data_IF_412321627284
#
_entry.id   IF_412321627284
#
_cell.length_a   1.000
_cell.length_b   1.000
_cell.length_c   1.000
_cell.angle_alpha   90.00
_cell.angle_beta   90.00
_cell.angle_gamma   90.00
#
_symmetry.space_group_name_H-M   'P 1'
#
loop_
_entity.id
_entity.type
_entity.pdbx_description
1 polymer ?
#
# COMPACT_ATOMS: atom_id res chain seq x y z
N UNK A 1 -7.00 -16.86 1.41
CA UNK A 1 -7.35 -15.99 3.03
C UNK A 1 -6.16 -14.83 2.78
N UNK A 2 -5.33 -14.56 2.00
CA UNK A 2 -3.82 -14.07 2.52
C UNK A 2 -4.24 -12.62 2.13
N UNK A 3 -4.72 -12.19 1.70
CA UNK A 3 -4.38 -10.81 0.91
C UNK A 3 -4.68 -9.61 2.25
N UNK A 4 -6.23 -9.77 2.42
CA UNK A 4 -6.08 -9.11 3.95
C UNK A 4 -5.20 -9.02 5.12
N UNK A 5 -4.79 -10.75 5.48
CA UNK A 5 -3.40 -10.31 6.02
C UNK A 5 -2.32 -9.97 5.94
N UNK A 6 -1.66 -9.95 4.59
CA UNK A 6 -0.86 -9.18 3.67
C UNK A 6 -0.66 -8.18 3.65
N UNK A 7 -1.99 -7.10 3.16
CA UNK A 7 -2.13 -5.84 3.61
C UNK A 7 -1.93 -5.64 4.82
N UNK A 8 -2.51 -5.92 6.10
CA UNK A 8 -2.16 -5.38 7.29
C UNK A 8 -0.78 -5.49 7.80
N UNK A 9 0.20 -6.57 7.45
CA UNK A 9 1.46 -6.79 7.65
C UNK A 9 1.93 -5.88 7.01
N UNK A 10 1.86 -5.55 6.03
CA UNK A 10 2.30 -3.85 5.45
C UNK A 10 2.14 -2.64 5.77
N UNK A 11 0.91 -3.10 6.37
CA UNK A 11 0.63 -1.59 7.92
C UNK A 11 -0.40 -0.87 6.76
N UNK A 12 -1.43 -1.20 5.73
CA UNK A 12 -2.27 -0.54 5.42
C UNK A 12 -3.67 -0.94 6.66
N UNK A 13 -4.80 0.46 6.58
CA UNK A 13 -5.38 0.63 7.59
C UNK A 13 -6.64 0.48 6.97
N UNK A 14 -6.60 0.33 5.43
CA UNK A 14 -7.97 0.01 4.73
C UNK A 14 -7.16 -0.25 3.12
N UNK A 15 -8.02 -1.42 2.69
CA UNK A 15 -7.70 -1.59 1.51
C UNK A 15 -9.15 -1.49 0.34
N UNK A 16 -8.93 -1.23 -0.48
CA UNK A 16 -10.33 -0.86 -1.38
C UNK A 16 -9.69 -1.77 -2.78
N UNK A 17 -10.38 -2.52 -3.65
CA UNK A 17 -10.05 -3.13 -5.05
C UNK A 17 -11.40 -2.40 -5.67
N UNK A 18 -11.20 -1.91 -6.96
CA UNK A 18 -12.33 -1.50 -7.71
C UNK A 18 -11.99 -1.14 -9.10
N UNK A 19 -12.49 -1.82 -10.01
CA UNK A 19 -12.16 -1.63 -11.60
C UNK A 19 -10.82 -1.90 -12.19
N UNK A 20 -10.49 -3.14 -11.41
CA UNK A 20 -8.73 -3.49 -11.75
C UNK A 20 -7.80 -2.67 -10.85
N UNK A 21 -8.10 -1.76 -10.33
CA UNK A 21 -7.65 -0.83 -9.45
C UNK A 21 -7.31 -1.41 -7.68
N UNK A 22 -5.85 -1.83 -7.27
CA UNK A 22 -6.10 -1.99 -6.14
C UNK A 22 -5.53 -0.68 -4.99
N UNK A 23 -6.19 -0.49 -4.17
CA UNK A 23 -5.90 0.74 -3.43
C UNK A 23 -5.31 0.40 -1.82
N UNK A 24 -4.62 0.38 -1.46
CA UNK A 24 -3.82 0.03 0.01
C UNK A 24 -3.84 1.65 1.29
N UNK A 25 -4.32 1.84 1.90
CA UNK A 25 -4.32 3.12 2.61
C UNK A 25 -3.42 3.01 3.81
N UNK A 26 -2.44 3.85 3.97
CA UNK A 26 -2.05 4.32 5.16
C UNK A 26 -1.88 4.43 6.51
N UNK A 27 -2.39 4.61 7.61
CA UNK A 27 -2.98 5.34 8.70
C UNK A 27 -2.90 6.83 8.11
N UNK A 28 -3.97 6.95 8.24
CA UNK A 28 -4.35 8.73 7.98
C UNK A 28 -3.80 9.94 8.81
N UNK A 29 -2.73 9.39 10.17
CA UNK A 29 -2.31 10.09 11.17
C UNK A 29 -1.12 10.20 10.78
N UNK A 30 -0.56 11.35 10.64
CA UNK A 30 0.89 11.37 10.20
C UNK A 30 1.78 11.07 11.01
N UNK A 31 1.07 10.98 12.24
CA UNK A 31 2.12 11.13 13.52
C UNK A 31 2.32 9.76 13.85
N UNK A 32 1.62 8.97 13.05
CA UNK A 32 1.59 7.44 13.74
C UNK A 32 2.89 6.97 13.57
N UNK A 33 3.29 6.14 14.39
CA UNK A 33 4.46 5.64 14.66
C UNK A 33 5.07 4.04 13.69
N UNK A 34 4.01 4.11 12.82
CA UNK A 34 3.93 3.36 11.51
C UNK A 34 5.12 3.89 10.43
N UNK A 35 4.80 5.35 10.40
CA UNK A 35 5.89 6.38 10.00
C UNK A 35 7.02 6.48 10.07
N UNK A 36 7.25 6.09 11.08
CA UNK A 36 8.92 6.04 11.70
C UNK A 36 9.57 4.67 11.43
N UNK A 37 8.84 3.57 11.27
CA UNK A 37 9.28 2.13 11.48
C UNK A 37 10.03 2.21 9.96
N UNK A 38 11.01 1.03 10.31
CA UNK A 38 12.06 0.60 9.45
C UNK A 38 11.08 0.14 8.11
N UNK A 39 9.99 -0.46 8.41
CA UNK A 39 9.03 -1.45 7.56
C UNK A 39 8.45 -0.78 6.72
N UNK A 40 8.05 0.79 7.04
CA UNK A 40 7.37 1.79 6.15
C UNK A 40 8.42 2.51 5.43
N UNK A 41 9.96 2.72 5.37
CA UNK A 41 10.89 2.87 4.74
C UNK A 41 10.94 1.96 3.85
N UNK A 42 11.26 0.96 4.24
CA UNK A 42 11.31 -0.39 3.19
C UNK A 42 10.49 -0.74 2.20
N UNK A 43 8.91 -0.67 2.23
CA UNK A 43 7.62 -0.09 1.69
C UNK A 43 8.26 0.81 0.52
N UNK A 44 8.28 2.47 1.16
CA UNK A 44 8.54 3.13 0.31
C UNK A 44 9.60 3.33 -0.41
N UNK A 45 10.68 2.22 -0.37
CA UNK A 45 11.94 2.15 -0.98
C UNK A 45 11.50 1.59 -2.05
N UNK A 46 10.76 0.45 -1.98
CA UNK A 46 10.60 -0.54 -2.82
C UNK A 46 9.50 -0.20 -3.90
N UNK A 47 8.41 1.21 -3.25
CA UNK A 47 7.50 1.92 -4.43
C UNK A 47 8.36 2.73 -5.11
N UNK A 48 9.79 3.03 -4.69
CA UNK A 48 9.91 4.28 -5.58
C UNK A 48 11.13 3.62 -6.76
N UNK A 49 11.33 2.44 -6.14
CA UNK A 49 12.60 1.37 -6.97
C UNK A 49 11.74 0.88 -8.41
N UNK A 50 10.46 0.71 -8.21
CA UNK A 50 9.44 -0.26 -8.99
C UNK A 50 8.09 0.51 -9.17
N UNK A 51 8.22 1.47 -9.66
CA UNK A 51 6.96 2.52 -9.98
C UNK A 51 6.40 2.05 -11.11
N UNK A 52 6.47 0.37 -11.56
CA UNK A 52 5.58 0.00 -12.78
C UNK A 52 4.72 -0.84 -12.21
N UNK A 53 5.51 -1.23 -10.69
CA UNK A 53 5.01 -2.64 -10.25
C UNK A 53 3.56 -1.84 -8.89
N UNK A 54 3.60 -0.57 -8.26
CA UNK A 54 2.73 -0.17 -7.88
C UNK A 54 3.28 1.44 -7.10
N UNK A 55 2.31 2.11 -7.10
CA UNK A 55 2.61 3.68 -7.11
C UNK A 55 2.29 4.08 -5.68
N UNK A 56 3.46 4.86 -5.00
CA UNK A 56 2.83 5.73 -3.67
C UNK A 56 2.49 6.87 -4.52
N UNK A 57 0.82 7.09 -3.97
CA UNK A 57 -0.14 7.99 -4.07
C UNK A 57 0.04 9.01 -2.63
N UNK A 58 -0.70 10.13 -3.15
CA UNK A 58 -1.09 11.23 -1.51
C UNK A 58 -2.71 11.53 -2.14
N UNK A 59 -3.66 11.22 -0.99
CA UNK A 59 -4.57 12.10 -1.34
C UNK A 59 -4.80 12.81 -0.48
N UNK A 60 -4.96 13.86 -0.81
CA UNK A 60 -5.76 15.14 0.23
C UNK A 60 -7.03 15.05 0.06
N UNK A 61 -7.20 15.10 1.40
CA UNK A 61 -9.02 15.56 1.79
C UNK A 61 -8.89 16.73 3.37
N UNK A 62 -10.05 16.70 3.14
CA UNK A 62 -10.61 17.77 4.12
C UNK A 62 -9.27 18.38 5.37
N UNK A 63 -9.38 16.77 5.68
CA UNK A 63 -8.84 16.39 7.16
C UNK A 63 -7.50 16.29 7.29
N UNK A 64 -6.74 16.20 6.23
CA UNK A 64 -5.35 16.51 5.65
C UNK A 64 -5.03 15.13 4.50
N UNK A 65 -3.50 15.29 4.63
CA UNK A 65 -3.07 14.37 3.51
C UNK A 65 -3.12 13.27 4.14
N UNK A 66 -3.57 11.93 3.56
CA UNK A 66 -2.90 10.42 3.21
C UNK A 66 -2.32 9.74 2.14
N UNK A 67 -1.25 8.75 3.03
CA UNK A 67 -0.84 8.11 1.97
C UNK A 67 -1.77 7.02 1.65
N UNK A 68 -1.09 6.77 0.51
CA UNK A 68 -1.70 5.62 -0.32
C UNK A 68 -1.12 4.40 -1.51
N UNK A 69 -0.85 3.40 -1.40
CA UNK A 69 -0.96 2.71 -2.16
C UNK A 69 -1.32 2.21 -3.64
N UNK A 70 -1.43 2.90 -5.07
CA UNK A 70 -2.17 2.40 -6.11
C UNK A 70 -1.45 1.07 -6.75
N UNK A 71 -1.76 0.22 -7.36
CA UNK A 71 -1.59 -0.95 -8.65
C UNK A 71 -2.84 -0.96 -9.29
N UNK A 72 -2.65 -0.02 -10.83
CA UNK A 72 -3.39 -0.18 -11.90
C UNK A 72 -3.39 -1.69 -12.30
N UNK A 73 -4.61 -2.07 -13.42
CA UNK A 73 -4.67 -3.38 -13.69
C UNK A 73 -4.27 -4.76 -13.34
N UNK A 74 -5.15 -4.79 -12.31
CA UNK A 74 -5.16 -5.69 -11.34
C UNK A 74 -6.00 -6.46 -12.12
N UNK A 75 -5.74 -8.07 -12.15
CA UNK A 75 -6.14 -8.86 -13.39
C UNK A 75 -6.89 -9.99 -11.73
N UNK A 76 -6.46 -9.67 -11.08
CA UNK A 76 -7.23 -11.49 -9.89
C UNK A 76 -6.13 -11.32 -8.51
N UNK A 77 -6.72 -11.43 -7.71
CA UNK A 77 -6.58 -11.45 -6.26
C UNK A 77 -4.87 -11.80 -5.90
N UNK A 78 -4.69 -12.88 -6.64
CA UNK A 78 -3.74 -14.11 -6.64
C UNK A 78 -1.64 -12.68 -6.86
N UNK A 79 -1.97 -12.02 -8.19
CA UNK A 79 -1.57 -11.00 -8.22
C UNK A 79 -1.06 -10.39 -7.38
N UNK A 80 -1.81 -9.60 -6.35
CA UNK A 80 -1.43 -8.53 -5.61
C UNK A 80 -1.06 -9.68 -4.30
N UNK A 81 -1.46 -11.00 -3.92
CA UNK A 81 -0.80 -11.39 -2.70
C UNK A 81 0.79 -11.57 -3.25
N UNK A 82 0.78 -11.88 -4.63
CA UNK A 82 2.42 -12.15 -4.55
C UNK A 82 2.68 -10.72 -4.64
N UNK A 83 2.70 -9.45 -5.34
CA UNK A 83 3.28 -8.31 -5.22
C UNK A 83 3.08 -7.58 -3.76
N UNK A 84 2.56 -8.08 -2.93
CA UNK A 84 2.59 -7.36 -1.58
C UNK A 84 3.83 -8.76 -0.60
N UNK A 85 4.24 -9.85 -1.23
CA UNK A 85 5.09 -10.54 -0.66
C UNK A 85 6.60 -10.23 -1.39
N UNK A 86 6.21 -9.57 -2.22
CA UNK A 86 7.41 -8.86 -2.78
C UNK A 86 7.96 -7.56 -1.97
N UNK A 87 6.58 -6.76 -1.73
CA UNK A 87 7.53 -5.87 -0.90
C UNK A 87 7.76 -5.77 0.47
N UNK A 88 7.43 -7.08 1.25
CA UNK A 88 7.79 -7.26 2.59
C UNK A 88 9.28 -8.21 1.95
N UNK A 89 9.86 -8.47 1.41
CA UNK A 89 11.02 -9.41 1.05
C UNK A 89 11.14 -10.85 1.35
#
# INVERSE_FOLDING_TARGET
MELKWLAADIGFEKIVMKNGVFLGYFPSNPQDKFYQSDKFRAIIAYLTQHPKDAQLKEKTSKDGNQLMMRKDNVKNVEEMNHLLKLIMG
#
